data_IF_042630385673
#
_entry.id   IF_042630385673
#
_cell.length_a   1.000
_cell.length_b   1.000
_cell.length_c   1.000
_cell.angle_alpha   90.00
_cell.angle_beta   90.00
_cell.angle_gamma   90.00
#
_symmetry.space_group_name_H-M   'P 1'
#
loop_
_entity.id
_entity.type
_entity.pdbx_description
1 polymer ?
#
# COMPACT_ATOMS: atom_id res chain seq x y z
N UNK A 1 4.15 18.17 -2.16
CA UNK A 1 4.81 17.10 -1.36
C UNK A 1 5.17 16.10 -2.28
N UNK A 2 6.33 15.25 -2.47
CA UNK A 2 7.27 14.61 -3.49
C UNK A 2 6.49 13.64 -2.94
N UNK A 3 6.31 11.96 -3.67
CA UNK A 3 6.28 10.82 -3.50
C UNK A 3 7.76 10.41 -2.43
N UNK A 4 7.69 9.39 -1.68
CA UNK A 4 8.45 8.65 -0.76
C UNK A 4 8.34 7.13 -1.17
N UNK A 5 9.49 6.51 -2.02
CA UNK A 5 9.55 5.15 -2.43
C UNK A 5 10.35 4.77 -2.13
N UNK A 6 11.01 5.15 -0.63
CA UNK A 6 11.70 3.86 0.44
C UNK A 6 10.73 3.52 1.37
N UNK A 7 11.18 2.85 2.53
CA UNK A 7 10.16 2.09 3.14
C UNK A 7 10.08 2.24 4.35
N UNK A 8 8.75 3.23 4.67
CA UNK A 8 8.19 4.08 5.59
C UNK A 8 7.08 3.27 6.31
N UNK A 9 7.26 2.37 6.92
CA UNK A 9 6.22 1.44 7.75
C UNK A 9 6.62 1.76 9.03
N UNK A 10 6.10 2.87 9.70
CA UNK A 10 6.36 2.61 11.01
C UNK A 10 4.56 2.61 11.59
N UNK A 11 4.67 2.28 13.44
CA UNK A 11 3.44 2.07 14.32
C UNK A 11 4.21 3.56 15.36
N UNK A 12 3.74 4.93 15.66
CA UNK A 12 4.53 5.81 16.69
C UNK A 12 4.24 5.31 17.81
N UNK A 13 3.83 4.33 18.61
CA UNK A 13 3.61 3.76 19.35
C UNK A 13 4.32 2.65 19.80
N UNK A 14 5.06 2.13 18.98
CA UNK A 14 5.83 0.44 19.06
C UNK A 14 7.29 0.28 19.02
N UNK A 15 7.77 -0.03 19.63
CA UNK A 15 9.45 -0.04 18.96
C UNK A 15 9.57 -1.32 18.88
N UNK A 16 9.77 -1.59 17.23
CA UNK A 16 9.94 -3.07 16.81
C UNK A 16 11.32 -3.36 17.12
N UNK A 17 11.60 -4.81 17.80
CA UNK A 17 13.16 -5.12 18.02
C UNK A 17 13.54 -5.60 16.61
N UNK A 18 12.93 -5.78 15.61
CA UNK A 18 13.45 -5.75 14.22
C UNK A 18 12.54 -4.77 13.35
N UNK A 19 13.45 -3.99 12.27
CA UNK A 19 13.06 -3.15 11.54
C UNK A 19 11.95 -3.61 10.59
N UNK A 20 11.72 -4.96 9.98
CA UNK A 20 11.51 -5.63 8.83
C UNK A 20 9.76 -6.00 9.58
N UNK A 21 9.67 -5.84 10.42
CA UNK A 21 8.11 -6.49 10.82
C UNK A 21 7.23 -5.57 10.60
N UNK A 22 7.40 -4.18 10.83
CA UNK A 22 6.22 -3.28 10.30
C UNK A 22 5.63 -3.45 8.89
N UNK A 23 6.40 -3.77 8.04
CA UNK A 23 5.88 -4.07 6.17
C UNK A 23 5.38 -5.42 6.58
N UNK A 24 6.06 -6.60 7.10
CA UNK A 24 5.25 -7.91 7.10
C UNK A 24 3.97 -8.11 7.97
N UNK A 25 3.82 -7.32 9.48
CA UNK A 25 2.14 -7.16 9.66
C UNK A 25 1.61 -6.51 8.96
N UNK A 26 1.44 -5.65 8.09
CA UNK A 26 1.06 -4.96 7.03
C UNK A 26 0.74 -5.84 5.96
N UNK A 27 1.08 -6.36 5.37
CA UNK A 27 1.21 -7.54 3.97
C UNK A 27 0.34 -8.79 4.81
N UNK A 28 1.07 -9.45 5.87
CA UNK A 28 -0.28 -10.13 6.26
C UNK A 28 -1.49 -9.69 6.45
N UNK A 29 -2.02 -8.90 7.60
CA UNK A 29 -2.99 -7.83 7.31
C UNK A 29 -4.16 -7.75 5.99
N UNK A 30 -3.12 -7.60 4.78
CA UNK A 30 -3.78 -7.12 3.57
C UNK A 30 -3.99 -8.62 2.95
N UNK A 31 -3.39 -10.01 3.27
CA UNK A 31 -4.12 -11.12 2.67
C UNK A 31 -4.88 -11.58 3.31
N UNK A 32 -5.13 -11.19 5.00
CA UNK A 32 -5.92 -11.64 5.71
C UNK A 32 -7.44 -10.91 5.29
N UNK A 33 -7.29 -9.75 4.72
CA UNK A 33 -8.61 -8.69 4.33
C UNK A 33 -9.20 -9.73 3.18
N UNK A 34 -8.15 -10.07 2.11
CA UNK A 34 -8.72 -11.09 1.39
C UNK A 34 -9.51 -12.82 1.47
N UNK A 35 -9.39 -13.39 2.90
CA UNK A 35 -9.66 -14.16 3.22
C UNK A 35 -11.41 -14.18 3.03
N UNK A 36 -12.04 -15.61 2.66
CA UNK A 36 -12.80 -16.03 2.09
C UNK A 36 -13.89 -15.20 1.00
N UNK A 37 -12.98 -14.20 0.18
CA UNK A 37 -13.40 -13.54 -1.16
C UNK A 37 -13.35 -14.08 -2.21
N UNK A 38 -14.12 -14.18 -3.06
CA UNK A 38 -14.02 -14.42 -4.72
C UNK A 38 -13.14 -13.16 -5.17
N UNK A 39 -12.70 -13.29 -6.36
CA UNK A 39 -11.91 -12.39 -7.15
C UNK A 39 -12.32 -11.33 -7.32
N UNK A 40 -13.57 -11.21 -7.61
CA UNK A 40 -14.04 -10.03 -8.14
C UNK A 40 -14.61 -9.38 -6.39
N UNK A 41 -14.57 -9.80 -5.49
CA UNK A 41 -14.99 -9.39 -4.30
C UNK A 41 -13.76 -8.61 -3.97
N UNK A 42 -12.39 -9.11 -4.04
CA UNK A 42 -11.02 -9.16 -3.75
C UNK A 42 -10.87 -7.23 -4.56
N UNK A 43 -11.10 -7.55 -5.60
CA UNK A 43 -10.98 -6.70 -6.98
C UNK A 43 -11.27 -5.24 -6.16
N UNK A 44 -12.61 -5.50 -5.33
CA UNK A 44 -13.84 -4.51 -4.70
C UNK A 44 -13.09 -3.72 -3.71
N UNK A 45 -12.69 -5.00 -2.91
CA UNK A 45 -11.58 -4.39 -1.95
C UNK A 45 -10.98 -3.41 -2.04
N UNK A 46 -10.04 -3.95 -3.16
CA UNK A 46 -8.88 -3.19 -3.03
C UNK A 46 -9.23 -1.83 -3.41
N UNK A 47 -10.23 -2.01 -4.60
CA UNK A 47 -10.24 -0.67 -5.68
C UNK A 47 -10.62 0.08 -4.61
N UNK A 48 -11.60 -0.28 -3.38
CA UNK A 48 -11.77 0.62 -2.15
C UNK A 48 -10.47 1.01 -1.30
N UNK A 49 -9.65 0.27 -0.97
CA UNK A 49 -8.79 0.61 -0.09
C UNK A 49 -8.03 1.52 -0.94
N UNK A 50 -7.55 1.22 -2.43
CA UNK A 50 -6.58 2.68 -2.86
C UNK A 50 -7.58 3.67 -2.59
N UNK A 51 -8.99 4.18 -2.25
CA UNK A 51 -9.66 5.41 -2.82
C UNK A 51 -9.69 5.58 -1.37
N UNK A 52 -9.62 4.97 -0.57
CA UNK A 52 -9.37 5.63 1.34
C UNK A 52 -7.93 6.05 1.08
N UNK A 53 -7.05 5.11 0.67
CA UNK A 53 -5.64 5.69 1.42
C UNK A 53 -5.30 6.91 0.22
N UNK A 54 -5.82 7.06 -1.28
CA UNK A 54 -5.58 8.26 -1.46
C UNK A 54 -6.54 9.92 -1.05
N UNK A 55 -7.97 8.93 -0.52
CA UNK A 55 -8.26 10.19 -0.09
C UNK A 55 -7.27 10.72 1.61
N UNK A 56 -6.71 9.68 1.99
CA UNK A 56 -5.88 10.02 3.11
C UNK A 56 -4.54 10.66 3.11
N UNK A 57 -3.93 10.64 1.80
CA UNK A 57 -2.43 11.27 1.46
C UNK A 57 -3.15 12.74 1.01
N UNK A 58 -4.41 12.88 -0.17
CA UNK A 58 -5.19 14.25 -0.17
C UNK A 58 -4.36 14.97 -1.13
N UNK A 59 -3.08 14.40 -1.68
CA UNK A 59 -2.36 15.31 -2.32
C UNK A 59 -2.40 14.55 -3.89
N UNK A 60 -3.33 14.98 -4.41
CA UNK A 60 -3.37 15.05 -6.24
C UNK A 60 -1.72 14.45 -6.91
N UNK A 61 -0.86 15.38 -6.84
CA UNK A 61 0.50 15.27 -7.20
C UNK A 61 1.26 14.09 -6.72
N UNK A 62 1.14 13.74 -5.70
CA UNK A 62 1.75 12.35 -4.82
C UNK A 62 1.16 10.95 -5.39
N UNK A 63 -0.13 11.70 -5.54
CA UNK A 63 -1.30 10.60 -6.17
C UNK A 63 -0.73 10.01 -7.70
N UNK A 64 -0.72 11.47 -8.62
CA UNK A 64 0.00 11.27 -10.28
C UNK A 64 1.16 10.24 -9.84
N UNK A 65 2.22 11.05 -8.88
CA UNK A 65 3.84 9.82 -9.23
C UNK A 65 3.49 8.69 -8.80
N UNK A 66 3.05 8.33 -7.58
CA UNK A 66 2.35 7.11 -6.82
C UNK A 66 1.66 6.00 -8.28
N UNK A 67 0.92 6.29 -9.27
CA UNK A 67 0.40 5.79 -10.46
C UNK A 67 1.52 5.31 -11.51
N UNK A 68 2.34 6.74 -11.68
CA UNK A 68 3.54 6.84 -12.89
C UNK A 68 4.78 5.53 -12.34
N UNK A 69 5.34 5.85 -10.74
CA UNK A 69 5.91 4.61 -10.25
C UNK A 69 4.97 3.44 -10.27
N UNK A 70 3.99 2.81 -9.62
CA UNK A 70 3.60 1.77 -9.91
C UNK A 70 3.51 1.00 -11.54
N UNK A 71 3.61 1.75 -12.44
CA UNK A 71 3.51 1.85 -13.81
C UNK A 71 4.70 1.28 -14.21
N UNK A 72 5.57 1.63 -13.96
CA UNK A 72 7.24 1.22 -14.53
C UNK A 72 7.21 0.37 -13.93
N UNK A 73 7.38 -0.16 -12.15
CA UNK A 73 7.39 -1.14 -11.75
C UNK A 73 7.02 -2.77 -12.37
N UNK A 74 6.11 -2.67 -13.14
CA UNK A 74 5.60 -3.57 -13.59
C UNK A 74 6.32 -3.69 -15.13
N UNK A 75 6.87 -2.61 -15.87
CA UNK A 75 7.56 -2.50 -16.33
C UNK A 75 9.10 -3.04 -16.79
N UNK A 76 9.47 -2.94 -15.27
CA UNK A 76 11.00 -3.49 -15.28
C UNK A 76 11.05 -5.18 -14.66
N UNK A 77 9.74 -5.79 -14.47
CA UNK A 77 9.50 -6.85 -13.78
C UNK A 77 9.44 -7.92 -14.86
N UNK A 78 9.13 -7.61 -15.90
CA UNK A 78 9.13 -8.50 -17.65
C UNK A 78 9.90 -8.71 -18.24
#
# INVERSE_FOLDING_TARGET
>A
MSLNTEYNFHQADKHFFRAYRPGDDFYEALIEMHRDLTDEQSEAVNARLILLLANQIGDLNVLREAMTAARQGVKSSG
#
